data_IF_520948521071
#
_entry.id   IF_520948521071
#
_cell.length_a   1.000
_cell.length_b   1.000
_cell.length_c   1.000
_cell.angle_alpha   90.00
_cell.angle_beta   90.00
_cell.angle_gamma   90.00
#
_symmetry.space_group_name_H-M   'P 1'
#
loop_
_entity.id
_entity.type
_entity.pdbx_description
1 polymer ?
#
# COMPACT_ATOMS: atom_id res chain seq x y z
N UNK A 1 10.43 -17.30 -29.17
CA UNK A 1 9.93 -17.43 -27.75
C UNK A 1 10.44 -18.83 -27.36
N UNK A 2 11.50 -19.04 -26.68
CA UNK A 2 11.49 -20.75 -25.78
C UNK A 2 10.99 -20.97 -24.53
N UNK A 3 9.56 -21.61 -24.95
CA UNK A 3 8.94 -22.33 -24.47
C UNK A 3 9.43 -23.04 -23.21
N UNK A 4 10.44 -23.76 -23.42
CA UNK A 4 10.83 -24.63 -22.47
C UNK A 4 11.31 -23.59 -21.10
N UNK A 5 12.51 -22.72 -21.70
CA UNK A 5 12.88 -21.31 -20.28
C UNK A 5 11.82 -21.18 -19.45
N UNK A 6 10.55 -20.79 -20.35
CA UNK A 6 9.87 -20.03 -19.57
C UNK A 6 9.10 -20.80 -18.58
N UNK A 7 8.68 -22.33 -18.93
CA UNK A 7 8.23 -23.10 -18.08
C UNK A 7 9.50 -23.75 -16.71
N UNK A 8 10.58 -23.54 -17.14
CA UNK A 8 11.45 -23.95 -16.55
C UNK A 8 11.95 -22.81 -14.78
N UNK A 9 11.56 -21.29 -15.59
CA UNK A 9 11.61 -20.32 -14.95
C UNK A 9 10.41 -19.89 -13.90
N UNK A 10 9.14 -20.65 -13.96
CA UNK A 10 8.60 -20.40 -13.44
C UNK A 10 8.40 -21.16 -11.68
N UNK A 11 9.13 -21.79 -11.50
CA UNK A 11 9.31 -22.33 -10.26
C UNK A 11 10.37 -21.56 -9.36
N UNK A 12 11.42 -20.98 -9.90
CA UNK A 12 12.45 -20.39 -9.35
C UNK A 12 11.85 -18.23 -9.11
N UNK A 13 10.98 -18.30 -10.13
CA UNK A 13 10.06 -16.75 -9.94
C UNK A 13 9.27 -16.89 -9.14
N UNK A 14 8.36 -18.03 -8.61
CA UNK A 14 7.60 -18.55 -7.75
C UNK A 14 7.78 -18.21 -6.56
N UNK A 15 9.29 -19.05 -6.44
CA UNK A 15 10.48 -18.65 -5.01
C UNK A 15 10.52 -17.24 -4.39
N UNK A 16 10.60 -16.20 -5.70
CA UNK A 16 10.63 -14.58 -5.56
C UNK A 16 9.42 -14.37 -4.66
N UNK A 17 8.13 -14.69 -4.80
CA UNK A 17 6.36 -14.22 -4.38
C UNK A 17 6.54 -14.41 -2.96
N UNK A 18 7.74 -15.12 -2.06
CA UNK A 18 7.24 -14.96 -1.10
C UNK A 18 8.47 -13.86 -0.65
N UNK A 19 9.33 -13.21 -1.23
CA UNK A 19 9.51 -11.97 -0.63
C UNK A 19 8.77 -10.66 -1.09
N UNK A 20 8.32 -10.75 -2.51
CA UNK A 20 7.22 -9.93 -2.57
C UNK A 20 6.14 -9.51 -1.92
N UNK A 21 5.55 -11.00 -1.38
CA UNK A 21 4.41 -10.95 -0.14
C UNK A 21 4.84 -10.36 1.24
N UNK A 22 5.88 -10.80 1.94
CA UNK A 22 6.41 -10.32 2.96
C UNK A 22 6.95 -8.86 2.81
N UNK A 23 7.22 -8.33 1.80
CA UNK A 23 7.48 -6.70 1.38
C UNK A 23 6.27 -5.91 1.76
N UNK A 24 5.05 -6.40 0.88
CA UNK A 24 4.27 -6.10 0.55
C UNK A 24 3.48 -5.81 2.18
N UNK A 25 3.01 -6.80 2.85
CA UNK A 25 2.44 -7.10 4.08
C UNK A 25 3.50 -6.31 5.11
N UNK A 26 4.24 -6.27 5.21
CA UNK A 26 4.54 -5.42 6.58
C UNK A 26 5.00 -4.41 6.33
N UNK A 27 5.15 -3.86 5.07
CA UNK A 27 4.84 -2.27 4.82
C UNK A 27 3.84 -1.88 4.87
N UNK A 28 3.02 -2.45 4.04
CA UNK A 28 1.20 -2.47 4.55
C UNK A 28 1.12 -2.26 5.91
N UNK A 29 1.46 -2.75 6.60
CA UNK A 29 0.86 -2.94 8.26
C UNK A 29 1.34 -2.11 8.73
N UNK A 30 2.74 -1.99 8.76
CA UNK A 30 3.51 -0.62 9.32
C UNK A 30 3.18 0.85 8.57
N UNK A 31 2.46 0.95 7.82
CA UNK A 31 2.64 2.03 7.00
C UNK A 31 1.08 2.59 7.21
N UNK A 32 0.13 1.27 7.62
CA UNK A 32 -1.30 1.36 7.92
C UNK A 32 -1.37 2.32 9.47
N UNK A 33 -0.69 1.84 10.27
CA UNK A 33 -0.55 2.07 11.46
C UNK A 33 -0.04 3.66 11.73
N UNK A 34 0.98 3.66 10.54
CA UNK A 34 1.67 5.09 10.80
C UNK A 34 0.44 6.55 9.93
N UNK A 35 -0.03 5.84 8.76
CA UNK A 35 -0.89 6.47 8.30
C UNK A 35 -2.29 6.80 8.91
N UNK A 36 -2.89 6.02 10.10
CA UNK A 36 -4.04 6.95 11.12
C UNK A 36 -3.21 7.59 11.60
N UNK A 37 -2.12 7.46 12.29
CA UNK A 37 -1.89 8.30 13.33
C UNK A 37 -1.02 9.58 12.52
N UNK A 38 -0.72 9.32 11.34
CA UNK A 38 -0.53 10.71 10.26
C UNK A 38 -1.54 11.60 9.97
N UNK A 39 -2.24 10.90 9.54
CA UNK A 39 -4.16 11.60 10.03
C UNK A 39 -4.70 11.96 10.70
N UNK A 40 -4.84 11.41 12.38
CA UNK A 40 -5.27 11.92 13.18
C UNK A 40 -3.75 13.74 13.82
N UNK A 41 -2.94 13.70 13.54
CA UNK A 41 -1.57 14.94 13.54
C UNK A 41 -2.44 15.48 12.86
N UNK A 42 -2.81 15.39 11.30
CA UNK A 42 -3.54 16.53 10.71
C UNK A 42 -5.10 16.94 11.20
N UNK A 43 -5.42 16.25 12.21
CA UNK A 43 -6.91 16.84 12.87
C UNK A 43 -6.34 17.68 14.05
N UNK A 44 -5.26 17.65 15.06
CA UNK A 44 -4.77 18.02 16.02
C UNK A 44 -4.68 19.51 15.55
N UNK A 45 -4.65 20.00 16.67
CA UNK A 45 -4.33 22.19 16.96
C UNK A 45 -3.31 22.25 17.43
N UNK A 46 -1.93 20.97 16.96
CA UNK A 46 -0.55 21.25 17.19
C UNK A 46 0.13 21.84 15.67
N UNK A 47 -0.47 23.28 15.67
CA UNK A 47 0.01 23.29 13.88
C UNK A 47 0.95 23.58 13.43
N UNK A 48 2.33 23.62 13.90
CA UNK A 48 3.67 23.30 13.73
C UNK A 48 3.48 21.66 13.30
N UNK A 49 3.42 20.79 13.96
CA UNK A 49 2.94 19.36 13.77
C UNK A 49 2.45 19.43 12.23
N UNK A 50 1.32 19.47 12.77
CA UNK A 50 0.16 19.65 11.08
C UNK A 50 1.48 20.13 9.60
N UNK A 51 1.93 21.23 10.16
CA UNK A 51 3.01 21.95 8.64
C UNK A 51 3.74 20.84 8.61
N UNK A 52 4.53 19.98 9.90
CA UNK A 52 5.40 19.14 9.40
C UNK A 52 4.99 17.61 8.59
N UNK A 53 4.08 17.20 8.98
CA UNK A 53 3.57 15.89 8.53
C UNK A 53 2.30 16.25 7.00
N UNK A 54 2.08 18.48 6.40
CA UNK A 54 1.44 18.09 5.00
C UNK A 54 3.09 18.41 4.10
N UNK A 55 4.30 18.63 4.99
CA UNK A 55 5.41 19.41 3.95
C UNK A 55 5.91 17.10 3.83
N UNK A 56 5.71 16.62 4.72
CA UNK A 56 6.19 14.93 4.61
C UNK A 56 5.19 14.49 3.59
N UNK A 57 4.04 14.55 3.69
CA UNK A 57 2.97 14.11 2.46
C UNK A 57 3.59 14.70 1.19
N UNK A 58 3.32 16.06 1.10
CA UNK A 58 3.81 16.30 -0.19
C UNK A 58 5.20 16.02 -0.79
N UNK A 59 6.47 15.79 0.25
CA UNK A 59 7.51 15.41 -0.48
C UNK A 59 7.35 14.05 -0.93
N UNK A 60 7.12 13.12 -0.05
CA UNK A 60 6.77 11.80 -0.86
C UNK A 60 6.01 11.34 -1.92
N UNK A 61 4.82 12.17 -1.82
CA UNK A 61 4.02 12.23 -2.56
C UNK A 61 4.32 12.70 -4.12
N UNK A 62 5.28 14.01 -4.11
CA UNK A 62 5.86 14.45 -5.05
C UNK A 62 6.96 13.86 -5.18
N UNK A 63 7.87 12.85 -5.23
CA UNK A 63 9.04 11.89 -5.35
C UNK A 63 8.40 10.67 -5.76
N UNK A 64 9.70 10.32 -6.86
CA UNK A 64 9.49 9.11 -7.55
C UNK A 64 9.87 8.15 -5.90
N UNK A 65 9.59 6.65 -5.84
CA UNK A 65 9.46 5.55 -4.66
C UNK A 65 10.84 5.18 -4.84
N UNK A 66 11.32 5.00 -6.46
CA UNK A 66 12.82 4.74 -6.88
C UNK A 66 14.10 5.13 -6.13
N UNK A 67 13.58 6.78 -6.07
CA UNK A 67 14.42 7.68 -5.74
C UNK A 67 14.50 7.53 -4.19
N UNK A 68 13.21 7.35 -3.69
CA UNK A 68 13.36 6.98 -2.03
C UNK A 68 13.91 5.86 -1.68
N UNK A 69 13.85 4.52 -2.36
CA UNK A 69 14.29 3.34 -1.67
C UNK A 69 15.95 3.62 -1.84
N UNK A 70 16.83 4.40 -3.10
CA UNK A 70 17.68 4.97 -3.26
C UNK A 70 18.37 5.47 -2.05
N UNK A 71 17.81 6.76 -1.59
CA UNK A 71 18.21 7.14 -0.89
C UNK A 71 17.75 6.89 0.78
N UNK A 72 17.47 6.17 0.75
CA UNK A 72 17.45 5.38 2.05
C UNK A 72 18.68 3.36 2.27
N UNK A 73 19.12 3.06 0.54
CA UNK A 73 19.77 2.00 0.60
C UNK A 73 21.18 2.35 0.52
N UNK A 74 21.42 3.69 -0.57
CA UNK A 74 22.77 4.14 -0.75
C UNK A 74 22.99 5.70 0.60
N UNK A 75 22.36 6.45 0.29
CA UNK A 75 21.94 7.47 1.12
C UNK A 75 22.41 7.45 2.16
N UNK A 76 21.79 6.46 3.30
CA UNK A 76 21.86 6.98 4.96
C UNK A 76 23.48 6.34 5.21
N UNK A 77 23.95 5.15 4.16
CA UNK A 77 25.59 4.50 4.68
C UNK A 77 26.44 5.69 4.35
N UNK A 78 26.18 6.92 3.85
CA UNK A 78 27.21 8.12 3.89
C UNK A 78 27.61 8.68 4.93
N UNK A 79 26.62 8.89 6.14
CA UNK A 79 27.43 9.41 6.96
C UNK A 79 27.71 8.26 8.24
N UNK A 80 28.44 8.87 8.33
CA UNK A 80 29.29 7.75 9.53
C UNK A 80 28.54 7.77 11.14
N UNK A 81 27.67 8.53 11.20
CA UNK A 81 27.19 8.67 12.22
C UNK A 81 26.12 7.60 12.70
N UNK A 82 25.20 7.49 11.13
CA UNK A 82 24.56 6.37 10.53
C UNK A 82 25.17 5.14 10.79
N UNK A 83 26.33 4.69 10.92
CA UNK A 83 26.88 3.93 10.51
C UNK A 83 27.64 3.09 12.02
N UNK A 84 27.85 4.59 12.68
CA UNK A 84 28.45 4.34 14.44
C UNK A 84 27.33 4.16 15.01
N UNK A 85 25.78 4.15 14.88
CA UNK A 85 24.49 3.79 15.30
C UNK A 85 24.28 2.48 15.54
N UNK A 86 23.14 2.61 16.92
CA UNK A 86 22.67 1.12 16.92
C UNK A 86 21.33 0.67 15.63
N UNK A 87 21.21 1.35 14.89
CA UNK A 87 20.47 0.87 14.00
C UNK A 87 21.09 0.79 12.48
N UNK A 88 22.60 0.73 12.26
CA UNK A 88 23.41 0.27 11.56
C UNK A 88 22.70 -1.18 11.14
N UNK A 89 22.72 -2.17 11.98
CA UNK A 89 22.88 -3.79 11.19
C UNK A 89 21.64 -3.99 10.80
N UNK A 90 20.46 -2.95 10.92
CA UNK A 90 19.08 -2.73 10.04
C UNK A 90 19.36 -2.35 9.04
N UNK A 91 19.63 -0.79 9.06
CA UNK A 91 19.85 -0.27 7.87
C UNK A 91 20.97 -0.55 6.81
N UNK A 92 22.10 -1.74 7.16
CA UNK A 92 22.85 -2.42 6.36
C UNK A 92 22.15 -3.38 5.08
N UNK A 93 21.21 -3.84 5.89
CA UNK A 93 20.12 -4.56 4.91
C UNK A 93 19.06 -4.24 4.03
N UNK A 94 19.40 -5.31 2.87
CA UNK A 94 18.56 -4.05 1.18
C UNK A 94 16.98 -4.08 1.84
N UNK A 95 16.99 -5.37 2.49
CA UNK A 95 15.57 -5.91 2.92
C UNK A 95 14.91 -4.98 3.75
N UNK A 96 15.63 -4.74 4.77
CA UNK A 96 14.84 -3.52 5.65
C UNK A 96 14.63 -2.17 4.98
N UNK A 97 15.84 -1.70 4.28
CA UNK A 97 15.74 -0.51 3.43
C UNK A 97 14.55 -0.42 2.77
N UNK A 98 14.30 -1.42 2.05
CA UNK A 98 12.76 -2.00 1.00
C UNK A 98 11.22 -1.27 1.87
N UNK A 99 11.92 -2.20 3.59
CA UNK A 99 10.65 -2.31 3.79
C UNK A 99 10.09 -0.84 4.66
N UNK A 100 11.22 0.32 4.90
CA UNK A 100 11.53 1.21 4.99
C UNK A 100 10.79 2.70 4.50
N UNK A 101 11.82 2.38 3.17
CA UNK A 101 11.10 2.86 1.71
C UNK A 101 9.83 3.18 1.78
N UNK A 102 8.82 1.91 1.27
CA UNK A 102 7.86 1.17 1.05
C UNK A 102 7.06 1.71 2.18
N UNK A 103 7.49 1.58 3.34
CA UNK A 103 6.35 2.31 4.36
C UNK A 103 5.80 3.43 4.38
N UNK A 104 7.33 4.11 4.34
CA UNK A 104 7.34 5.99 4.60
C UNK A 104 6.42 5.98 2.98
N UNK A 105 6.53 5.78 2.17
CA UNK A 105 5.21 6.02 0.69
C UNK A 105 4.04 5.54 1.31
N UNK A 106 3.82 4.70 1.45
CA UNK A 106 2.45 3.72 1.79
C UNK A 106 1.38 5.18 2.95
N UNK A 107 2.48 4.93 3.43
CA UNK A 107 1.67 6.04 5.01
C UNK A 107 1.38 7.63 4.65
N UNK A 108 1.90 7.97 3.40
CA UNK A 108 2.06 8.69 3.51
C UNK A 108 0.34 9.19 2.10
N UNK A 109 0.44 7.92 1.21
CA UNK A 109 -0.66 7.67 0.19
C UNK A 109 -1.61 7.38 1.41
N UNK A 110 -1.72 6.46 2.30
CA UNK A 110 -2.61 5.98 3.32
C UNK A 110 -2.96 6.78 3.90
N UNK A 111 -2.32 8.25 4.90
CA UNK A 111 -2.87 8.94 5.73
C UNK A 111 -4.11 10.05 4.47
N UNK A 112 -4.26 10.44 3.03
CA UNK A 112 -4.61 11.18 2.64
C UNK A 112 -5.99 10.36 1.81
N UNK A 113 -5.58 8.76 2.33
CA UNK A 113 -6.87 8.30 2.14
C UNK A 113 -7.87 7.96 2.77
N UNK A 114 -7.18 7.65 4.01
CA UNK A 114 -8.03 8.33 5.82
C UNK A 114 -8.52 9.42 5.62
N UNK A 115 -8.10 10.51 5.53
CA UNK A 115 -8.13 12.02 5.67
C UNK A 115 -9.87 12.10 4.49
N UNK A 116 -9.26 11.66 3.73
CA UNK A 116 -10.52 11.54 2.70
C UNK A 116 -11.93 11.26 2.81
N UNK A 117 -11.73 9.83 3.39
CA UNK A 117 -12.60 9.06 4.34
C UNK A 117 -13.30 9.59 5.11
N UNK A 118 -12.72 10.59 6.28
CA UNK A 118 -12.86 11.04 7.63
C UNK A 118 -13.85 12.67 6.95
N UNK A 119 -13.31 13.26 5.73
CA UNK A 119 -14.16 14.17 5.49
C UNK A 119 -15.00 14.04 4.05
N UNK A 120 -15.70 12.45 3.89
CA UNK A 120 -16.49 12.36 2.78
C UNK A 120 -18.22 12.49 3.62
N UNK A 121 -18.09 12.64 5.52
CA UNK A 121 -18.78 12.50 6.03
C UNK A 121 -19.59 13.96 6.36
N UNK A 122 -20.69 14.06 5.45
CA UNK A 122 -21.59 15.14 5.37
C UNK A 122 -21.79 15.97 6.95
N UNK A 123 -21.88 17.32 6.69
CA UNK A 123 -22.33 17.69 8.09
C UNK A 123 -23.65 17.28 8.29
N UNK A 124 -24.50 17.35 7.73
CA UNK A 124 -25.60 17.07 7.62
C UNK A 124 -26.26 15.97 8.40
N UNK A 125 -25.20 14.29 8.38
CA UNK A 125 -25.25 13.31 9.08
C UNK A 125 -24.80 13.83 10.47
N UNK A 126 -23.60 14.95 10.79
CA UNK A 126 -22.65 14.80 12.02
C UNK A 126 -24.27 15.41 12.80
N UNK A 127 -24.60 16.84 12.16
CA UNK A 127 -26.22 17.39 12.64
C UNK A 127 -26.90 16.54 13.67
N UNK A 128 -27.51 15.60 12.85
CA UNK A 128 -28.49 14.59 12.91
C UNK A 128 -28.06 13.89 14.06
N UNK A 129 -26.71 13.24 13.96
CA UNK A 129 -26.45 12.95 15.26
C UNK A 129 -25.70 13.34 16.66
N UNK A 130 -25.62 15.23 16.24
CA UNK A 130 -25.64 15.81 17.68
C UNK A 130 -27.22 16.26 18.23
N UNK A 131 -28.39 15.88 17.10
CA UNK A 131 -29.66 16.23 17.51
C UNK A 131 -30.45 15.41 18.04
N UNK A 132 -29.74 14.31 18.32
CA UNK A 132 -30.43 12.95 19.19
C UNK A 132 -29.70 12.39 20.27
N UNK A 133 -28.68 13.65 20.20
CA UNK A 133 -28.18 13.79 21.70
C UNK A 133 -26.63 12.56 21.94
N UNK A 134 -26.41 12.40 20.64
CA UNK A 134 -24.77 11.67 20.38
C UNK A 134 -23.78 12.45 21.22
N UNK A 135 -22.94 11.74 22.09
CA UNK A 135 -21.73 12.12 22.83
C UNK A 135 -20.59 11.80 21.05
N UNK A 136 -19.86 12.02 21.21
CA UNK A 136 -18.56 12.97 20.32
C UNK A 136 -17.92 11.49 20.20
N UNK A 137 -17.68 10.55 21.09
CA UNK A 137 -17.15 8.83 20.77
C UNK A 137 -18.26 8.39 20.29
N UNK A 138 -19.89 8.60 20.68
CA UNK A 138 -20.74 7.42 19.83
C UNK A 138 -20.95 7.69 18.58
N UNK A 139 -21.06 9.14 18.12
CA UNK A 139 -20.96 9.83 17.08
C UNK A 139 -19.76 9.03 16.17
N UNK A 140 -19.00 9.63 16.49
CA UNK A 140 -17.72 8.63 16.14
C UNK A 140 -18.24 7.35 15.12
N UNK A 141 -18.02 6.65 16.54
CA UNK A 141 -17.80 4.85 16.07
C UNK A 141 -19.33 4.49 15.43
N UNK A 142 -20.36 5.43 15.69
CA UNK A 142 -22.03 5.10 15.19
C UNK A 142 -22.31 5.21 13.46
N UNK A 143 -21.49 6.91 13.47
CA UNK A 143 -21.83 7.70 12.25
C UNK A 143 -20.17 7.67 11.43
N UNK A 144 -19.53 8.82 11.79
CA UNK A 144 -18.25 8.86 11.37
C UNK A 144 -17.80 7.62 10.37
N UNK A 145 -17.32 6.65 11.40
CA UNK A 145 -16.33 5.94 11.07
C UNK A 145 -16.99 4.52 10.32
N UNK A 146 -17.73 4.10 10.43
CA UNK A 146 -18.65 3.20 9.10
C UNK A 146 -18.51 3.98 7.64
N UNK A 147 -19.17 5.24 8.20
CA UNK A 147 -19.32 6.08 6.64
C UNK A 147 -17.37 6.17 6.31
N UNK A 148 -16.74 6.64 6.82
CA UNK A 148 -15.19 6.85 6.74
C UNK A 148 -14.50 5.61 6.25
N UNK A 149 -14.69 4.69 6.53
CA UNK A 149 -13.87 3.39 6.37
C UNK A 149 -15.13 2.63 4.47
N UNK A 150 -16.02 2.97 4.67
CA UNK A 150 -16.24 2.44 3.11
C UNK A 150 -16.08 3.22 2.43
N UNK A 151 -16.01 4.94 2.68
CA UNK A 151 -15.58 5.60 1.22
C UNK A 151 -13.92 5.71 1.25
N UNK A 152 -13.45 5.18 2.49
CA UNK A 152 -11.88 4.60 2.12
C UNK A 152 -11.10 3.53 1.67
N UNK A 153 -12.40 2.57 1.57
CA UNK A 153 -11.56 1.28 1.52
C UNK A 153 -11.52 0.89 -0.04
N UNK A 154 -12.11 1.56 -1.37
CA UNK A 154 -11.68 1.30 -2.52
C UNK A 154 -10.80 1.93 -2.56
N UNK A 155 -10.24 3.53 -2.47
CA UNK A 155 -9.01 3.77 -2.64
C UNK A 155 -7.54 3.20 -1.66
N UNK A 156 -8.05 2.56 -0.46
CA UNK A 156 -7.14 1.79 -0.17
C UNK A 156 -6.90 0.85 -0.49
N UNK A 157 -7.42 -0.60 -1.26
CA UNK A 157 -7.73 -1.52 -1.85
C UNK A 157 -6.75 -1.45 -3.62
N UNK A 158 -7.03 -0.22 -3.61
CA UNK A 158 -6.03 0.02 -4.80
C UNK A 158 -4.77 0.45 -4.62
N UNK A 159 -4.33 1.49 -3.46
CA UNK A 159 -3.29 1.76 -2.31
C UNK A 159 -2.62 -0.03 -2.35
N UNK A 160 -3.37 -0.99 -2.15
CA UNK A 160 -2.80 -2.70 -1.80
C UNK A 160 -2.12 -3.07 -2.88
N UNK A 161 -3.03 -3.16 -4.44
CA UNK A 161 -2.45 -3.01 -5.54
C UNK A 161 -1.35 -2.52 -6.48
N UNK A 162 -1.13 -1.43 -5.90
CA UNK A 162 -0.17 -0.37 -6.28
C UNK A 162 1.14 -0.27 -5.33
N UNK A 163 1.01 -1.16 -3.92
CA UNK A 163 2.16 -1.60 -3.13
C UNK A 163 2.73 -2.69 -3.72
N UNK A 164 1.77 -4.00 -4.51
CA UNK A 164 2.27 -5.06 -4.85
C UNK A 164 3.21 -5.27 -6.04
N UNK A 165 2.92 -4.44 -6.81
CA UNK A 165 3.89 -3.63 -8.12
C UNK A 165 4.65 -2.94 -7.78
N UNK A 166 4.84 -2.10 -6.72
CA UNK A 166 6.01 -0.95 -6.07
C UNK A 166 7.09 -1.67 -6.12
N UNK A 167 6.58 -3.42 -5.04
CA UNK A 167 7.84 -4.21 -4.74
C UNK A 167 8.93 -4.47 -5.67
N UNK A 168 8.46 -4.62 -7.22
CA UNK A 168 9.61 -4.50 -8.25
C UNK A 168 10.38 -3.99 -7.95
N UNK A 169 10.86 -2.59 -7.72
CA UNK A 169 11.33 -1.50 -7.55
C UNK A 169 12.48 -1.99 -6.35
N UNK A 170 12.73 -2.75 -5.88
CA UNK A 170 13.56 -3.39 -4.58
C UNK A 170 14.10 -4.28 -5.51
N UNK A 171 13.91 -4.87 -6.29
CA UNK A 171 15.19 -5.96 -7.30
C UNK A 171 16.33 -5.01 -7.33
N UNK A 172 16.18 -3.52 -7.49
CA UNK A 172 17.23 -2.58 -8.05
C UNK A 172 18.25 -2.30 -6.66
N UNK A 173 17.95 -3.15 -5.31
CA UNK A 173 18.93 -3.03 -4.40
C UNK A 173 19.06 -4.35 -3.68
N UNK A 174 19.27 -4.79 -4.54
CA UNK A 174 19.59 -6.41 -4.73
C UNK A 174 18.78 -7.51 -4.43
N UNK A 175 16.96 -7.00 -3.96
CA UNK A 175 16.25 -8.50 -3.42
C UNK A 175 15.73 -8.90 -4.02
N UNK A 176 15.93 -10.54 -3.90
CA UNK A 176 15.57 -11.70 -4.92
C UNK A 176 13.71 -12.30 -4.67
N UNK A 177 13.05 -11.02 -5.12
CA UNK A 177 11.36 -11.10 -5.49
C UNK A 177 11.49 -11.58 -6.67
N UNK A 178 10.06 -11.32 -6.84
CA UNK A 178 9.89 -11.78 -8.34
C UNK A 178 10.37 -11.43 -9.55
N UNK A 179 10.72 -9.56 -9.48
CA UNK A 179 11.25 -8.68 -10.52
C UNK A 179 12.92 -9.58 -10.63
N UNK A 180 13.68 -9.40 -9.27
CA UNK A 180 14.81 -9.47 -8.89
C UNK A 180 15.20 -11.38 -9.12
N UNK A 181 14.56 -12.43 -9.25
CA UNK A 181 14.77 -13.86 -9.99
C UNK A 181 14.48 -13.53 -11.16
N UNK A 182 13.68 -12.66 -12.06
CA UNK A 182 13.72 -12.51 -13.42
C UNK A 182 14.72 -12.27 -14.07
N UNK A 183 15.55 -10.96 -13.00
CA UNK A 183 16.79 -10.59 -13.72
C UNK A 183 18.16 -11.67 -13.92
N UNK A 184 18.10 -12.26 -12.60
CA UNK A 184 19.08 -13.19 -12.90
C UNK A 184 18.82 -14.29 -13.95
N UNK A 185 17.83 -14.90 -14.09
CA UNK A 185 17.34 -15.81 -15.12
C UNK A 185 17.71 -14.97 -16.64
N UNK A 186 17.42 -13.65 -16.37
CA UNK A 186 17.90 -12.67 -17.80
C UNK A 186 18.51 -12.30 -18.19
N UNK A 187 19.97 -12.00 -17.18
CA UNK A 187 21.32 -12.07 -17.26
C UNK A 187 21.92 -13.46 -17.39
N UNK A 188 21.89 -14.51 -17.26
CA UNK A 188 22.31 -15.83 -17.44
C UNK A 188 21.90 -16.60 -18.65
N UNK A 189 20.77 -16.07 -19.33
CA UNK A 189 19.96 -16.76 -20.54
C UNK A 189 20.05 -15.92 -21.61
N UNK A 190 19.99 -14.36 -21.76
CA UNK A 190 20.08 -13.28 -21.94
C UNK A 190 19.04 -13.75 -22.48
N UNK A 191 17.65 -13.87 -22.10
CA UNK A 191 16.51 -14.04 -22.87
C UNK A 191 14.97 -13.11 -22.14
N UNK A 192 15.18 -11.91 -22.44
CA UNK A 192 14.13 -11.05 -21.43
C UNK A 192 13.16 -11.03 -21.41
N UNK A 193 12.31 -11.35 -22.37
CA UNK A 193 11.20 -11.55 -22.76
C UNK A 193 10.45 -12.69 -22.11
N UNK A 194 11.02 -13.83 -22.22
CA UNK A 194 10.87 -14.85 -21.64
C UNK A 194 10.53 -14.71 -20.11
N UNK A 195 11.55 -14.57 -19.40
CA UNK A 195 11.97 -14.18 -17.92
C UNK A 195 10.94 -13.10 -17.43
N UNK A 196 10.59 -11.92 -18.36
CA UNK A 196 9.45 -10.95 -17.83
C UNK A 196 7.95 -11.41 -18.29
N UNK A 197 7.77 -12.00 -18.77
CA UNK A 197 6.78 -12.32 -19.24
C UNK A 197 6.09 -13.31 -18.32
N UNK A 198 6.80 -14.20 -17.53
CA UNK A 198 6.74 -15.37 -16.75
C UNK A 198 6.32 -14.60 -15.30
N UNK A 199 7.37 -13.20 -14.74
CA UNK A 199 7.29 -12.69 -14.20
C UNK A 199 5.67 -11.84 -14.11
N UNK A 200 5.64 -11.02 -14.97
CA UNK A 200 4.21 -10.39 -15.42
C UNK A 200 3.10 -10.90 -15.27
N UNK A 201 3.18 -12.42 -15.73
CA UNK A 201 1.70 -13.36 -15.34
C UNK A 201 1.46 -13.49 -14.13
N UNK A 202 3.34 -13.84 -13.59
CA UNK A 202 2.88 -14.26 -11.59
C UNK A 202 2.43 -12.86 -11.08
N UNK A 203 2.67 -11.62 -11.29
CA UNK A 203 2.45 -10.56 -10.57
C UNK A 203 0.92 -10.07 -11.16
N UNK A 204 0.42 -10.70 -12.27
CA UNK A 204 -1.27 -10.53 -12.72
C UNK A 204 -2.12 -11.09 -11.25
N UNK A 205 -1.30 -12.68 -11.45
CA UNK A 205 -2.28 -13.84 -10.84
C UNK A 205 -1.97 -12.78 -9.15
N UNK A 206 -1.12 -12.48 -8.57
CA UNK A 206 -1.12 -12.14 -7.04
C UNK A 206 -1.86 -10.60 -6.99
N UNK A 207 -2.38 -9.73 -8.33
CA UNK A 207 -3.27 -8.54 -8.08
C UNK A 207 -4.27 -9.06 -8.06
N UNK A 208 -4.72 -10.01 -9.34
CA UNK A 208 -5.92 -10.84 -9.37
C UNK A 208 -6.79 -11.06 -8.24
N UNK A 209 -5.80 -11.99 -7.40
CA UNK A 209 -6.03 -12.88 -6.36
C UNK A 209 -6.42 -11.61 -4.69
N UNK A 210 -5.56 -10.35 -5.18
CA UNK A 210 -5.42 -9.47 -4.46
C UNK A 210 -7.02 -8.48 -4.63
N UNK A 211 -6.98 -8.13 -6.12
CA UNK A 211 -8.29 -7.38 -6.06
C UNK A 211 -9.81 -8.25 -5.78
N UNK A 212 -9.52 -9.53 -5.82
CA UNK A 212 -10.49 -10.08 -5.78
C UNK A 212 -10.96 -10.22 -3.61
N UNK A 213 -10.08 -10.17 -3.17
CA UNK A 213 -10.47 -10.10 -1.94
C UNK A 213 -10.90 -8.80 -1.75
N UNK A 214 -10.44 -7.70 -2.41
CA UNK A 214 -10.76 -6.19 -2.08
C UNK A 214 -12.32 -5.86 -2.16
N UNK A 215 -12.40 -6.54 -3.44
CA UNK A 215 -13.91 -6.36 -3.67
C UNK A 215 -14.73 -7.62 -2.65
N UNK A 216 -14.34 -8.58 -1.98
CA UNK A 216 -15.19 -9.14 -1.39
C UNK A 216 -15.47 -8.39 -0.21
N UNK A 217 -14.44 -7.76 0.50
CA UNK A 217 -14.49 -6.63 1.94
C UNK A 217 -15.46 -5.41 1.59
N UNK A 218 -14.89 -5.09 0.15
CA UNK A 218 -16.28 -4.00 -0.46
C UNK A 218 -17.40 -4.67 -0.67
N UNK A 219 -17.64 -5.48 -1.07
CA UNK A 219 -19.22 -5.88 -1.33
C UNK A 219 -19.83 -6.10 -0.11
N UNK A 220 -19.32 -6.85 1.05
CA UNK A 220 -19.60 -7.32 2.73
C UNK A 220 -19.96 -5.09 3.09
N UNK A 221 -19.25 -4.17 3.09
CA UNK A 221 -19.36 -3.50 3.84
C UNK A 221 -20.26 -2.00 3.32
N UNK A 222 -20.53 -2.61 1.85
CA UNK A 222 -21.30 -1.43 1.07
C UNK A 222 -22.92 -1.96 0.85
N UNK A 223 -23.27 -3.03 1.68
CA UNK A 223 -24.55 -3.46 1.26
C UNK A 223 -25.66 -2.75 1.35
N UNK A 224 -25.52 -1.53 1.91
CA UNK A 224 -26.74 -0.40 1.73
C UNK A 224 -26.84 0.33 0.72
N UNK A 225 -26.02 0.70 -0.47
CA UNK A 225 -25.86 0.70 -1.41
C UNK A 225 -26.08 -0.01 -2.89
N UNK A 226 -26.29 -1.18 -2.22
CA UNK A 226 -27.13 -2.58 -3.74
C UNK A 226 -28.60 -1.76 -4.05
N UNK A 227 -28.78 -1.42 -5.46
CA UNK A 227 -30.01 -1.15 -5.94
C UNK A 227 -30.94 -2.60 -5.44
N UNK A 228 -32.08 -1.74 -4.84
CA UNK A 228 -32.85 -2.87 -4.71
C UNK A 228 -33.40 -4.11 -6.12
N UNK A 229 -32.95 -5.31 -5.78
CA UNK A 229 -33.11 -6.11 -6.28
C UNK A 229 -34.47 -5.49 -7.88
N UNK A 230 -34.48 -5.39 -9.27
CA UNK A 230 -35.35 -5.08 -9.58
C UNK A 230 -36.45 -6.14 -10.01
N UNK A 231 -36.80 -7.77 -9.33
CA UNK A 231 -36.41 -8.93 -9.26
C UNK A 231 -37.78 -9.27 -9.16
N UNK A 232 -39.17 -7.61 -9.05
CA UNK A 232 -40.74 -8.44 -8.60
C UNK A 232 -41.44 -7.22 -9.36
N UNK A 233 -40.80 -6.82 -10.97
CA UNK A 233 -41.99 -6.45 -11.86
C UNK A 233 -41.86 -7.02 -13.12
N UNK A 234 -41.56 -8.48 -12.97
CA UNK A 234 -41.64 -9.08 -14.64
C UNK A 234 -42.84 -9.72 -14.57
N UNK A 235 -43.99 -10.12 -13.64
CA UNK A 235 -45.10 -11.17 -13.96
C UNK A 235 -46.44 -10.19 -13.45
N UNK A 236 -46.83 -9.06 -14.04
CA UNK A 236 -48.55 -9.01 -14.36
C UNK A 236 -48.66 -8.56 -15.84
#
# INVERSE_FOLDING_TARGET
>A
MDFRLMIESILPILGGARLTILLVTISLAMGFVLAIITALIRRSRLTWLVRLVRLYVFAIRGTPLLVQIFLIYYGLGQFLWIRESFLWPVLEKPFWCAIIALTINTTAYGSEIIRGGLESVSWGEIEAAKSIGMSGFLMFHRVVFPIAIRQALPAYGNEVILMVKATSLASTITIMEITGVANVIMAENYRPLEAFIVAGSLYLLINFIMTRIIQFFEWRLSGHLRPPELSAVATH
#
